data_IF_820204561883
#
_entry.id   IF_820204561883
#
_cell.length_a   1.000
_cell.length_b   1.000
_cell.length_c   1.000
_cell.angle_alpha   90.00
_cell.angle_beta   90.00
_cell.angle_gamma   90.00
#
_symmetry.space_group_name_H-M   'P 1'
#
loop_
_entity.id
_entity.type
_entity.pdbx_description
1 polymer ?
#
# COMPACT_ATOMS: atom_id res chain seq x y z
N UNK A 1 -41.52 18.59 -13.17
CA UNK A 1 -42.31 18.12 -14.66
C UNK A 1 -40.76 17.89 -15.80
N UNK A 2 -41.21 16.33 -15.99
CA UNK A 2 -39.53 16.05 -16.82
C UNK A 2 -39.73 16.77 -18.33
N UNK A 3 -38.87 17.67 -18.64
CA UNK A 3 -38.64 18.03 -19.64
C UNK A 3 -37.75 17.40 -21.26
N UNK A 4 -38.31 17.58 -22.40
CA UNK A 4 -37.50 16.85 -23.84
C UNK A 4 -36.45 17.64 -23.72
N UNK A 5 -35.39 16.87 -24.34
CA UNK A 5 -33.92 17.52 -24.52
C UNK A 5 -33.35 16.25 -25.48
N UNK A 6 -32.53 17.26 -26.16
CA UNK A 6 -31.86 16.39 -27.59
C UNK A 6 -30.72 15.32 -26.29
N UNK A 7 -30.27 14.18 -26.84
CA UNK A 7 -29.24 13.17 -26.48
C UNK A 7 -28.19 14.27 -25.80
N UNK A 8 -27.47 14.22 -24.79
CA UNK A 8 -26.46 15.32 -24.80
C UNK A 8 -26.74 16.63 -23.78
N UNK A 9 -27.46 16.92 -23.63
CA UNK A 9 -28.14 18.48 -23.39
C UNK A 9 -28.71 18.49 -21.91
N UNK A 10 -29.24 17.29 -21.61
CA UNK A 10 -29.41 17.43 -20.40
C UNK A 10 -29.00 18.03 -19.28
N UNK A 11 -29.77 19.09 -18.52
CA UNK A 11 -29.00 19.50 -17.04
C UNK A 11 -28.66 18.85 -16.42
N UNK A 12 -27.39 18.03 -15.84
CA UNK A 12 -26.99 17.33 -14.93
C UNK A 12 -26.20 18.19 -14.11
N UNK A 13 -27.28 17.33 -12.48
CA UNK A 13 -26.55 17.83 -11.55
C UNK A 13 -25.27 17.61 -10.71
N UNK A 14 -24.72 16.59 -11.83
CA UNK A 14 -23.10 15.88 -11.66
C UNK A 14 -22.24 16.96 -12.33
N UNK A 15 -21.20 17.66 -12.03
CA UNK A 15 -20.38 18.62 -12.09
C UNK A 15 -19.45 17.07 -12.47
N UNK A 16 -18.08 18.06 -13.34
CA UNK A 16 -16.52 17.82 -13.39
C UNK A 16 -16.37 17.41 -12.08
N UNK A 17 -15.89 18.63 -11.02
CA UNK A 17 -15.64 18.68 -9.86
C UNK A 17 -15.82 17.64 -9.00
N UNK A 18 -17.67 17.22 -9.08
CA UNK A 18 -18.03 16.19 -8.13
C UNK A 18 -17.62 14.96 -9.03
N UNK A 19 -17.35 14.11 -9.81
CA UNK A 19 -16.55 13.45 -10.37
C UNK A 19 -15.19 13.15 -9.54
N UNK A 20 -14.29 14.39 -9.56
CA UNK A 20 -13.05 14.74 -9.46
C UNK A 20 -12.69 14.37 -7.91
N UNK A 21 -13.30 15.46 -6.56
CA UNK A 21 -13.05 15.52 -5.85
C UNK A 21 -13.85 14.47 -4.65
N UNK A 22 -14.88 13.75 -4.63
CA UNK A 22 -15.64 12.82 -4.09
C UNK A 22 -15.14 11.32 -3.87
N UNK A 23 -14.36 10.60 -4.54
CA UNK A 23 -14.08 9.22 -4.26
C UNK A 23 -12.44 9.54 -3.75
N UNK A 24 -12.40 9.08 -2.44
CA UNK A 24 -11.83 7.95 -1.88
C UNK A 24 -11.64 6.91 -2.59
N UNK A 25 -11.60 5.42 -2.46
CA UNK A 25 -11.44 4.18 -3.08
C UNK A 25 -10.84 3.31 -2.03
N UNK A 26 -11.10 2.12 -1.65
CA UNK A 26 -11.11 1.32 -0.99
C UNK A 26 -10.75 -0.06 -1.65
N UNK A 27 -8.96 0.19 -1.27
CA UNK A 27 -7.58 -1.13 -2.55
C UNK A 27 -7.87 -2.10 -2.13
N UNK A 28 -7.89 -2.41 -0.94
CA UNK A 28 -7.55 -3.55 0.02
C UNK A 28 -8.22 -3.70 1.32
N UNK A 29 -8.98 -4.80 1.62
CA UNK A 29 -9.46 -4.94 3.05
C UNK A 29 -7.75 -6.13 3.85
N UNK A 30 -7.51 -5.77 4.93
CA UNK A 30 -6.60 -6.35 5.83
C UNK A 30 -7.44 -6.13 7.31
N UNK A 31 -6.97 -7.76 7.45
CA UNK A 31 -7.49 -8.39 8.80
C UNK A 31 -6.50 -8.85 9.62
N UNK A 32 -5.99 -8.08 10.47
CA UNK A 32 -5.27 -8.60 11.85
C UNK A 32 -5.50 -10.03 12.72
N UNK A 33 -5.57 -11.48 12.37
CA UNK A 33 -5.67 -12.25 12.41
C UNK A 33 -5.95 -12.86 14.15
N UNK A 34 -4.98 -11.99 15.23
CA UNK A 34 -4.52 -11.74 16.68
C UNK A 34 -5.22 -10.82 17.23
N UNK A 35 -5.51 -9.36 16.62
CA UNK A 35 -5.92 -8.42 17.32
C UNK A 35 -7.89 -8.24 16.94
N UNK A 36 -7.66 -8.83 15.93
CA UNK A 36 -9.05 -8.22 15.20
C UNK A 36 -9.49 -7.55 14.79
N UNK A 37 -8.78 -6.58 14.54
CA UNK A 37 -8.63 -5.09 14.05
C UNK A 37 -8.54 -4.93 12.37
N UNK A 38 -9.76 -4.45 11.92
CA UNK A 38 -9.38 -4.15 10.51
C UNK A 38 -8.94 -3.00 10.08
N UNK A 39 -8.28 -3.30 9.20
CA UNK A 39 -7.78 -1.92 7.88
C UNK A 39 -7.49 -2.31 6.91
N UNK A 40 -7.43 -0.90 5.90
CA UNK A 40 -7.63 -0.98 4.85
C UNK A 40 -6.90 0.08 3.80
N UNK A 41 -6.97 -0.13 2.73
CA UNK A 41 -5.45 0.73 2.13
C UNK A 41 -6.98 1.80 1.92
N UNK A 42 -6.77 2.67 1.41
CA UNK A 42 -7.36 4.29 1.13
C UNK A 42 -6.83 4.75 -0.20
N UNK A 43 -7.86 4.95 -1.24
CA UNK A 43 -6.93 5.55 -2.56
C UNK A 43 -7.57 6.95 -2.75
N UNK A 44 -6.22 8.21 -2.27
CA UNK A 44 -6.59 9.44 -2.41
C UNK A 44 -6.14 10.14 -3.69
N UNK A 45 -7.12 10.45 -4.48
CA UNK A 45 -6.74 11.20 -5.81
C UNK A 45 -6.20 13.10 -5.58
N UNK A 46 -6.75 13.37 -4.67
CA UNK A 46 -7.14 14.82 -4.03
C UNK A 46 -5.18 14.69 -3.17
N UNK A 47 -4.46 13.85 -2.69
CA UNK A 47 -3.32 13.91 -2.19
C UNK A 47 -1.99 13.08 -2.96
N UNK A 48 -1.96 13.72 -4.30
CA UNK A 48 -1.27 12.91 -5.11
C UNK A 48 -1.56 11.71 -6.21
N UNK A 49 -2.65 11.27 -5.29
CA UNK A 49 -3.23 9.85 -5.77
C UNK A 49 -2.45 8.87 -5.11
N UNK A 50 -1.60 8.93 -3.45
CA UNK A 50 -1.54 8.26 -2.40
C UNK A 50 -2.63 7.22 -2.09
N UNK A 51 -1.96 6.10 -1.95
CA UNK A 51 -2.87 4.98 -0.95
C UNK A 51 -2.10 5.02 1.11
N UNK A 52 -3.08 5.03 1.61
CA UNK A 52 -3.12 4.94 2.74
C UNK A 52 -3.48 3.63 3.11
N UNK A 53 -2.87 3.14 4.59
CA UNK A 53 -3.38 2.54 5.63
C UNK A 53 -4.05 3.09 6.78
N UNK A 54 -5.42 2.78 7.04
CA UNK A 54 -5.73 2.99 7.86
C UNK A 54 -6.76 2.09 8.54
N UNK A 55 -6.98 2.45 10.06
CA UNK A 55 -7.33 1.43 10.73
C UNK A 55 -9.36 1.96 10.52
N UNK A 56 -9.61 1.09 9.87
CA UNK A 56 -11.41 1.13 9.50
C UNK A 56 -12.38 1.70 10.26
N UNK A 57 -11.98 1.23 11.69
CA UNK A 57 -13.63 2.19 12.94
C UNK A 57 -12.79 3.27 13.39
N UNK A 58 -11.70 3.51 13.52
CA UNK A 58 -11.69 5.08 13.57
C UNK A 58 -11.47 5.75 12.69
N UNK A 59 -10.89 5.49 11.50
CA UNK A 59 -10.52 6.19 10.66
C UNK A 59 -9.02 6.81 10.81
N UNK A 60 -8.72 6.60 11.50
CA UNK A 60 -6.84 6.95 12.56
C UNK A 60 -6.07 6.32 11.18
N UNK A 61 -4.90 7.07 10.50
CA UNK A 61 -3.31 6.61 9.58
C UNK A 61 -2.86 5.75 10.42
N UNK A 62 -2.51 5.02 9.88
CA UNK A 62 -1.65 4.27 10.39
C UNK A 62 0.31 4.59 10.36
N UNK A 63 0.29 5.32 9.07
CA UNK A 63 1.65 5.79 8.35
C UNK A 63 1.57 7.24 8.36
N UNK A 64 2.65 7.91 7.82
CA UNK A 64 2.95 9.49 8.00
C UNK A 64 1.95 9.56 6.31
N UNK A 65 1.62 11.24 6.42
CA UNK A 65 1.53 12.24 5.08
C UNK A 65 2.91 11.97 4.13
N UNK A 66 3.79 11.79 4.31
CA UNK A 66 4.59 11.46 2.87
C UNK A 66 5.25 9.85 2.68
N UNK A 67 4.11 9.09 3.32
CA UNK A 67 4.08 7.53 2.51
C UNK A 67 3.19 7.16 1.28
N UNK A 68 3.27 6.68 0.28
CA UNK A 68 2.40 6.04 -0.50
C UNK A 68 2.57 4.60 -0.42
N UNK A 69 1.60 3.70 0.44
CA UNK A 69 1.28 2.44 0.27
C UNK A 69 1.14 1.79 -0.29
N UNK A 70 1.43 1.54 -1.57
CA UNK A 70 1.86 1.00 -2.97
C UNK A 70 2.83 0.07 -3.10
N UNK A 71 2.73 -0.57 -4.69
CA UNK A 71 3.75 -1.26 -4.92
C UNK A 71 3.67 -1.23 -6.51
N UNK A 72 4.75 -1.50 -7.29
CA UNK A 72 4.80 -1.72 -8.40
C UNK A 72 5.00 -3.05 -9.35
N UNK A 73 4.40 -3.92 -8.89
CA UNK A 73 4.62 -5.07 -8.68
C UNK A 73 3.46 -5.16 -9.45
N UNK A 74 4.02 -6.01 -10.58
CA UNK A 74 3.40 -6.24 -11.64
C UNK A 74 2.31 -4.95 -12.88
N UNK A 75 2.86 -3.78 -11.71
CA UNK A 75 2.59 -2.58 -12.21
C UNK A 75 0.53 -2.31 -11.91
N UNK A 76 0.02 -3.36 -11.58
CA UNK A 76 -1.44 -3.27 -11.14
C UNK A 76 -1.34 -3.01 -9.93
N UNK A 77 -0.22 -2.77 -8.85
CA UNK A 77 0.30 -2.83 -7.25
C UNK A 77 -0.53 -3.05 -6.43
N UNK A 78 -1.35 -4.01 -6.03
CA UNK A 78 -1.93 -4.77 -4.75
C UNK A 78 -1.01 -5.42 -3.82
N UNK A 79 -1.98 -6.09 -2.87
CA UNK A 79 -1.14 -6.23 -1.77
C UNK A 79 -0.09 -5.72 -1.46
N UNK A 80 0.17 -4.23 -1.38
CA UNK A 80 1.20 -3.71 -0.79
C UNK A 80 1.65 -3.51 0.65
N UNK A 81 0.51 -4.37 1.78
CA UNK A 81 0.39 -4.40 3.13
C UNK A 81 -0.31 -5.54 3.47
N UNK A 82 0.26 -5.78 5.02
CA UNK A 82 -0.49 -6.80 5.77
C UNK A 82 -0.01 -6.04 7.25
N UNK A 83 -1.03 -6.31 8.00
CA UNK A 83 -1.27 -6.30 9.44
C UNK A 83 -0.71 -7.71 10.34
N UNK A 84 -0.23 -7.57 11.04
CA UNK A 84 -0.03 -9.09 12.24
C UNK A 84 0.22 -8.28 13.39
N UNK A 85 -0.45 -9.17 14.24
CA UNK A 85 -0.23 -8.79 15.75
C UNK A 85 0.22 -7.29 16.35
N UNK A 86 -0.65 -5.86 15.58
CA UNK A 86 -0.35 -5.05 15.92
C UNK A 86 0.76 -4.72 14.94
N UNK A 87 1.54 -5.32 13.95
CA UNK A 87 2.48 -4.27 13.74
C UNK A 87 2.16 -4.35 11.62
N UNK A 88 2.12 -3.29 11.18
CA UNK A 88 1.92 -2.98 9.74
C UNK A 88 3.35 -3.20 8.88
N UNK A 89 3.62 -4.36 7.68
CA UNK A 89 4.83 -4.50 6.52
C UNK A 89 3.58 -4.06 5.31
N UNK A 90 4.46 -2.95 5.10
CA UNK A 90 3.95 -2.00 3.75
C UNK A 90 5.37 -2.11 2.58
N UNK A 91 4.74 -2.00 1.73
CA UNK A 91 5.52 -1.40 0.46
C UNK A 91 5.49 0.03 0.49
N UNK A 92 6.34 1.18 0.13
CA UNK A 92 6.33 2.31 -0.05
C UNK A 92 6.86 3.04 -1.69
N UNK A 93 6.13 2.86 -2.71
CA UNK A 93 6.02 3.52 -4.03
C UNK A 93 6.80 4.76 -4.14
N UNK A 94 7.24 5.20 -2.84
CA UNK A 94 8.35 6.32 -3.39
C UNK A 94 9.82 5.80 -3.69
N UNK A 95 10.43 5.00 -2.99
CA UNK A 95 11.68 4.28 -2.95
C UNK A 95 11.76 2.71 -3.17
N UNK A 96 10.53 2.22 -3.30
CA UNK A 96 10.46 0.88 -3.50
C UNK A 96 10.73 -0.47 -2.29
N UNK A 97 10.78 0.19 -0.91
CA UNK A 97 11.44 -0.74 -0.07
C UNK A 97 9.88 -0.96 1.01
N UNK A 98 10.46 -2.13 1.00
CA UNK A 98 9.10 -2.61 2.74
C UNK A 98 9.59 -1.76 3.99
N UNK A 99 9.06 -1.47 4.32
CA UNK A 99 9.02 -0.78 6.08
C UNK A 99 7.86 -1.56 6.97
N UNK A 100 8.70 -1.24 8.15
CA UNK A 100 7.66 -2.30 9.57
C UNK A 100 7.60 -0.41 10.42
N UNK A 101 6.16 -0.69 10.71
CA UNK A 101 5.75 -0.06 12.06
C UNK A 101 4.40 -0.62 12.57
N UNK A 102 4.77 -0.25 14.25
CA UNK A 102 3.94 -0.41 15.01
C UNK A 102 2.31 0.42 14.43
N UNK A 103 1.34 -0.23 14.47
CA UNK A 103 0.27 0.15 14.49
C UNK A 103 0.08 1.03 15.87
N UNK A 104 0.57 1.39 16.86
CA UNK A 104 0.16 2.32 18.21
C UNK A 104 0.42 3.68 17.65
N UNK A 105 -0.29 4.98 18.03
CA UNK A 105 0.30 5.87 18.01
C UNK A 105 1.64 6.34 17.80
N UNK A 106 2.25 7.77 17.35
CA UNK A 106 3.53 7.83 17.47
C UNK A 106 4.66 6.86 16.97
N UNK A 107 4.20 6.09 16.89
CA UNK A 107 5.25 5.07 15.75
C UNK A 107 6.07 5.31 14.57
N UNK A 108 7.24 5.46 14.73
CA UNK A 108 7.89 5.21 13.34
C UNK A 108 8.08 4.36 12.48
N UNK A 109 8.50 4.11 11.07
CA UNK A 109 8.35 3.30 10.31
C UNK A 109 9.92 3.36 9.90
N UNK A 110 10.14 2.12 10.26
CA UNK A 110 11.89 1.85 9.91
C UNK A 110 11.57 1.09 8.32
N UNK A 111 12.39 0.87 7.62
CA UNK A 111 12.65 0.29 6.39
C UNK A 111 13.67 -0.89 6.85
N UNK A 112 12.54 -2.13 6.55
CA UNK A 112 13.79 -3.79 6.41
C UNK A 112 13.81 -4.28 5.07
N UNK A 113 14.30 -3.46 4.12
CA UNK A 113 14.70 -3.83 3.03
C UNK A 113 15.88 -2.87 2.59
N UNK A 114 17.09 -3.66 1.84
CA UNK A 114 18.08 -2.73 1.43
C UNK A 114 17.34 -1.52 0.21
N UNK A 115 17.91 -0.49 0.33
CA UNK A 115 17.84 0.78 -0.58
C UNK A 115 18.17 -0.23 -1.87
N UNK A 116 17.44 -0.35 -2.79
CA UNK A 116 17.53 -0.21 -4.40
C UNK A 116 16.05 -0.52 -5.06
N UNK A 117 16.09 0.48 -6.05
CA UNK A 117 14.86 0.91 -6.86
C UNK A 117 14.39 -0.06 -7.28
N UNK A 118 15.63 -0.66 -7.96
CA UNK A 118 15.28 -1.77 -9.30
C UNK A 118 14.46 -2.99 -8.23
N UNK A 119 14.35 -2.86 -6.78
CA UNK A 119 13.35 -4.01 -6.23
C UNK A 119 12.27 -3.56 -6.00
N UNK A 120 11.18 -4.19 -6.28
CA UNK A 120 9.79 -3.85 -5.78
C UNK A 120 9.32 -5.34 -5.22
N UNK A 121 8.45 -4.90 -4.13
CA UNK A 121 7.97 -5.95 -3.14
C UNK A 121 6.23 -5.80 -2.99
N UNK A 122 5.59 -7.12 -2.76
CA UNK A 122 4.21 -7.46 -2.08
C UNK A 122 3.88 -9.04 -1.78
N UNK A 123 2.79 -8.89 -1.56
CA UNK A 123 1.89 -10.12 -1.49
C UNK A 123 3.02 -10.96 0.31
N UNK A 124 2.57 -9.85 0.81
CA UNK A 124 3.31 -10.32 2.11
C UNK A 124 2.40 -11.09 3.01
N UNK A 125 3.14 -12.39 3.86
CA UNK A 125 2.80 -12.95 5.16
C UNK A 125 3.80 -13.42 5.75
N UNK A 126 3.79 -13.25 7.13
CA UNK A 126 4.12 -13.61 8.21
C UNK A 126 4.77 -14.83 7.71
N UNK A 127 5.87 -15.26 8.26
CA UNK A 127 6.30 -16.73 8.78
C UNK A 127 5.95 -17.72 9.52
N UNK A 128 5.36 -18.93 9.60
CA UNK A 128 4.52 -19.39 10.48
C UNK A 128 5.04 -19.56 11.96
N UNK A 129 6.25 -19.63 11.84
CA UNK A 129 6.95 -20.24 12.75
C UNK A 129 8.22 -18.95 13.63
N UNK A 130 8.50 -18.17 12.87
CA UNK A 130 9.63 -17.38 13.09
C UNK A 130 9.08 -16.05 13.20
N UNK A 131 8.46 -15.53 13.88
CA UNK A 131 7.72 -13.73 13.32
C UNK A 131 8.48 -12.68 13.07
N UNK A 132 9.82 -13.19 13.21
CA UNK A 132 10.85 -12.19 12.55
C UNK A 132 11.35 -12.18 10.84
N UNK A 133 10.47 -13.54 10.24
CA UNK A 133 10.49 -13.59 9.06
C UNK A 133 9.15 -13.24 8.53
N UNK A 134 9.80 -12.48 7.39
CA UNK A 134 8.21 -11.83 6.38
C UNK A 134 8.49 -12.69 4.85
N UNK A 135 7.48 -13.58 4.40
CA UNK A 135 7.67 -13.99 3.21
C UNK A 135 6.95 -12.62 1.95
N UNK A 136 7.51 -12.49 0.92
CA UNK A 136 7.24 -11.60 0.02
C UNK A 136 7.46 -12.20 -1.56
N UNK A 137 6.90 -11.46 -2.64
CA UNK A 137 7.43 -11.87 -3.88
C UNK A 137 7.91 -10.48 -3.96
N UNK A 138 9.39 -10.71 -4.38
CA UNK A 138 10.26 -9.64 -5.21
C UNK A 138 10.11 -9.93 -6.58
N UNK A 139 10.19 -8.43 -7.25
CA UNK A 139 10.54 -8.33 -8.47
C UNK A 139 11.66 -7.47 -8.69
N UNK A 140 12.90 -8.02 -9.56
CA UNK A 140 14.24 -7.32 -9.54
C UNK A 140 14.11 -6.75 -11.01
N UNK A 141 14.17 -5.89 -10.92
CA UNK A 141 13.85 -4.75 -12.43
C UNK A 141 15.38 -4.48 -12.95
N UNK A 142 16.76 -4.95 -12.45
CA UNK A 142 17.55 -4.49 -12.73
C UNK A 142 18.11 -4.45 -14.28
N UNK A 143 17.60 -5.21 -14.83
CA UNK A 143 17.26 -5.07 -16.57
C UNK A 143 16.41 -4.95 -16.86
N UNK A 144 15.66 -3.08 -16.89
CA UNK A 144 13.99 -2.46 -16.66
C UNK A 144 13.70 -3.21 -18.18
N UNK A 145 13.63 -4.05 -19.01
CA UNK A 145 13.00 -4.65 -19.66
C UNK A 145 11.72 -5.69 -19.49
N UNK A 146 10.55 -5.25 -19.76
CA UNK A 146 9.29 -6.05 -19.52
C UNK A 146 9.68 -7.89 -18.95
N UNK A 147 10.31 -8.26 -20.28
CA UNK A 147 10.42 -9.72 -20.54
C UNK A 147 11.57 -10.17 -19.23
N UNK A 148 12.41 -9.47 -19.03
CA UNK A 148 13.69 -9.83 -18.29
C UNK A 148 13.48 -9.56 -16.74
N UNK A 149 12.40 -9.15 -16.09
CA UNK A 149 12.13 -8.62 -14.90
C UNK A 149 11.67 -10.15 -14.15
N UNK A 150 12.56 -10.46 -13.16
CA UNK A 150 12.42 -11.59 -12.53
C UNK A 150 11.52 -11.10 -11.22
N UNK A 151 10.61 -12.09 -11.60
CA UNK A 151 9.79 -12.35 -10.20
C UNK A 151 10.36 -13.48 -9.05
N UNK A 152 10.76 -13.24 -7.99
CA UNK A 152 11.08 -14.69 -6.94
C UNK A 152 10.12 -14.26 -5.43
N UNK A 153 10.05 -15.32 -4.79
CA UNK A 153 10.01 -15.84 -3.56
C UNK A 153 11.15 -15.27 -2.82
N UNK A 154 10.87 -14.28 -1.88
CA UNK A 154 11.64 -13.73 -0.77
C UNK A 154 11.49 -14.18 0.35
N UNK A 155 12.81 -13.84 1.67
CA UNK A 155 12.13 -14.13 2.80
C UNK A 155 12.93 -12.68 3.55
N UNK A 156 12.24 -12.06 4.02
CA UNK A 156 13.07 -10.52 4.79
C UNK A 156 12.94 -11.16 5.92
N UNK A 157 14.18 -10.36 6.32
CA UNK A 157 14.43 -10.24 8.14
C UNK A 157 13.49 -9.23 7.95
N UNK A 158 12.96 -8.93 9.05
CA UNK A 158 12.31 -7.89 9.89
C UNK A 158 12.82 -7.00 11.05
N UNK A 159 14.38 -7.35 11.48
CA UNK A 159 15.27 -6.79 11.95
C UNK A 159 15.99 -6.10 11.25
N UNK A 160 15.52 -4.51 11.53
CA UNK A 160 16.16 -3.66 10.86
C UNK A 160 17.80 -3.97 10.24
N UNK A 161 17.78 -3.88 9.15
CA UNK A 161 19.52 -4.41 8.53
C UNK A 161 19.87 -2.44 8.61
N UNK A 162 20.36 -2.42 10.31
CA UNK A 162 21.47 -1.44 10.19
C UNK A 162 22.84 -1.83 9.42
N UNK A 163 22.86 -2.38 8.30
CA UNK A 163 24.99 -2.01 7.67
C UNK A 163 24.67 -0.92 8.22
N UNK A 164 25.62 -0.12 9.07
CA UNK A 164 26.31 1.16 9.08
C UNK A 164 27.08 1.22 8.19
N UNK A 165 27.04 1.96 6.94
CA UNK A 165 28.43 1.79 6.40
C UNK A 165 29.23 2.56 7.18
#
# INVERSE_FOLDING_TARGET
>A
MSERAPYGTWKSPITAERITGSSTSTDDVIVDAITSVIYHLEGRPAEKGRCVLIESETGREIVGKDVNVRTGVHEYGSASAIVHDGIAYYSDIIDNRVYKVSVKEGSQAEPITPENKAFRYACFNNHPVDPRLLVSILEDHSNDTPSTVINTLVIIDTKANIRKK
#
